data_IF_809218222593
#
_entry.id   IF_809218222593
#
_cell.length_a   1.000
_cell.length_b   1.000
_cell.length_c   1.000
_cell.angle_alpha   90.00
_cell.angle_beta   90.00
_cell.angle_gamma   90.00
#
_symmetry.space_group_name_H-M   'P 1'
#
loop_
_entity.id
_entity.type
_entity.pdbx_description
1 polymer ?
#
# COMPACT_ATOMS: atom_id res chain seq x y z
N UNK A 1 47.18 -20.56 16.74
CA UNK A 1 46.58 -19.04 15.98
C UNK A 1 48.40 -18.90 15.62
N UNK A 2 48.29 -18.49 14.14
CA UNK A 2 49.39 -17.41 13.53
C UNK A 2 49.43 -16.14 13.86
N UNK A 3 50.03 -15.37 14.44
CA UNK A 3 50.17 -14.40 14.70
C UNK A 3 51.46 -13.69 14.12
N UNK A 4 51.70 -12.40 13.49
CA UNK A 4 52.65 -11.54 13.43
C UNK A 4 52.57 -10.35 14.11
N UNK A 5 53.48 -10.06 14.74
CA UNK A 5 53.67 -9.38 16.07
C UNK A 5 55.02 -8.27 15.26
N UNK A 6 54.71 -6.99 15.32
CA UNK A 6 55.87 -6.12 14.96
C UNK A 6 55.52 -4.40 15.60
N UNK A 7 56.70 -4.22 15.72
CA UNK A 7 56.90 -2.66 16.80
C UNK A 7 55.81 -1.67 16.22
N UNK A 8 55.18 -0.55 16.30
CA UNK A 8 54.94 0.25 16.00
C UNK A 8 55.48 1.19 15.14
N UNK A 9 56.61 1.39 15.56
CA UNK A 9 57.67 2.43 15.39
C UNK A 9 58.36 1.62 13.45
N UNK A 10 58.04 0.48 13.76
CA UNK A 10 58.40 -0.54 11.83
C UNK A 10 57.30 -0.17 11.26
N UNK A 11 56.16 -0.41 12.02
CA UNK A 11 54.64 0.36 10.75
C UNK A 11 54.85 1.87 10.58
N UNK A 12 54.99 2.62 11.29
CA UNK A 12 55.22 3.94 11.29
C UNK A 12 56.33 4.21 10.18
N UNK A 13 57.59 3.55 9.97
CA UNK A 13 58.77 3.91 9.13
C UNK A 13 58.03 3.18 8.11
N UNK A 14 57.07 2.03 7.82
CA UNK A 14 56.55 1.82 6.13
C UNK A 14 55.46 3.23 5.70
N UNK A 15 54.91 3.33 6.64
CA UNK A 15 53.85 4.36 6.33
C UNK A 15 54.42 5.80 5.51
N UNK A 16 56.16 5.65 6.44
CA UNK A 16 56.56 7.14 5.76
C UNK A 16 57.22 7.30 4.53
N UNK A 17 57.80 6.04 4.42
CA UNK A 17 58.60 5.49 3.02
C UNK A 17 57.70 6.32 1.91
N UNK A 18 56.29 6.07 1.77
CA UNK A 18 55.45 6.94 0.73
C UNK A 18 54.62 7.63 1.38
N UNK A 19 55.01 8.57 2.00
CA UNK A 19 54.46 9.64 2.63
C UNK A 19 53.47 10.96 1.77
N UNK A 20 55.08 10.97 0.44
CA UNK A 20 54.55 12.55 -0.81
C UNK A 20 53.37 11.62 -1.37
N UNK A 21 53.46 10.55 -1.32
CA UNK A 21 51.87 9.62 -2.67
C UNK A 21 50.76 9.82 -2.04
N UNK A 22 50.01 10.24 -0.28
CA UNK A 22 49.46 10.82 -0.05
C UNK A 22 49.06 9.13 0.61
N UNK A 23 47.75 8.93 1.74
CA UNK A 23 47.32 8.58 2.80
C UNK A 23 46.86 6.83 2.15
N UNK A 24 46.25 7.06 1.03
CA UNK A 24 46.16 5.55 0.39
C UNK A 24 47.39 4.93 -0.18
N UNK A 25 48.28 5.60 -0.65
CA UNK A 25 49.73 4.95 -0.78
C UNK A 25 50.65 4.91 0.35
N UNK A 26 50.32 5.45 1.52
CA UNK A 26 50.66 4.50 2.48
C UNK A 26 50.33 3.77 3.20
N UNK A 27 48.51 3.62 3.10
CA UNK A 27 48.11 2.38 3.21
C UNK A 27 48.80 1.14 2.80
N UNK A 28 48.64 1.33 1.49
CA UNK A 28 48.98 -0.02 0.48
C UNK A 28 49.99 -0.33 0.61
N UNK A 29 51.37 0.77 0.82
CA UNK A 29 52.81 0.01 1.54
C UNK A 29 52.68 -0.84 2.73
N UNK A 30 52.31 -0.26 3.89
CA UNK A 30 51.54 -1.10 4.72
C UNK A 30 51.17 -2.41 4.65
N UNK A 31 50.19 -2.29 3.77
CA UNK A 31 49.58 -3.36 3.43
C UNK A 31 50.66 -4.99 3.37
N UNK A 32 51.50 -4.35 2.03
CA UNK A 32 52.45 -4.75 1.32
C UNK A 32 53.39 -5.70 2.19
N UNK A 33 54.11 -4.54 3.13
CA UNK A 33 55.48 -4.78 4.09
C UNK A 33 54.74 -6.02 5.48
N UNK A 34 53.31 -5.79 5.78
CA UNK A 34 52.33 -7.05 6.75
C UNK A 34 52.10 -7.87 6.08
N UNK A 35 51.74 -7.79 4.76
CA UNK A 35 51.25 -9.31 4.01
C UNK A 35 52.61 -9.92 3.35
N UNK A 36 53.64 -9.34 3.06
CA UNK A 36 54.94 -10.23 2.81
C UNK A 36 55.38 -10.91 4.18
N UNK A 37 55.96 -10.07 4.96
CA UNK A 37 56.24 -10.58 6.38
C UNK A 37 55.57 -11.35 6.91
N UNK A 38 54.12 -11.53 6.57
CA UNK A 38 53.19 -12.50 7.43
C UNK A 38 53.00 -13.84 6.47
N UNK A 39 53.65 -13.47 5.29
CA UNK A 39 54.00 -14.81 4.37
C UNK A 39 55.29 -15.24 4.39
N UNK A 40 56.39 -14.51 4.63
CA UNK A 40 57.39 -15.14 5.30
C UNK A 40 57.90 -15.65 6.50
N UNK A 41 57.21 -15.50 7.32
CA UNK A 41 56.97 -16.06 8.67
C UNK A 41 56.12 -17.23 8.61
N UNK A 42 55.37 -17.54 7.62
CA UNK A 42 54.23 -18.90 7.43
C UNK A 42 54.22 -19.53 6.04
N UNK A 43 55.73 -19.95 5.82
CA UNK A 43 56.30 -20.73 4.52
C UNK A 43 54.97 -21.82 4.12
N UNK A 44 54.07 -22.01 5.13
CA UNK A 44 53.18 -23.50 4.99
C UNK A 44 51.56 -23.10 4.62
N UNK A 45 51.53 -21.67 4.66
CA UNK A 45 49.77 -21.24 4.63
C UNK A 45 49.59 -20.95 2.81
N UNK A 46 48.55 -21.36 2.44
CA UNK A 46 47.82 -20.47 1.60
C UNK A 46 47.23 -19.51 2.21
N UNK A 47 47.07 -18.68 1.37
CA UNK A 47 46.85 -17.23 2.03
C UNK A 47 45.38 -17.33 1.65
N UNK A 48 44.11 -17.52 2.02
CA UNK A 48 43.01 -17.54 1.75
C UNK A 48 42.45 -16.42 1.69
N UNK A 49 41.37 -16.11 0.96
CA UNK A 49 40.82 -14.43 0.64
C UNK A 49 40.38 -14.09 2.18
N UNK A 50 40.17 -15.31 3.11
CA UNK A 50 39.62 -14.77 4.45
C UNK A 50 40.46 -13.83 5.02
N UNK A 51 41.69 -14.65 5.19
CA UNK A 51 43.33 -14.02 5.61
C UNK A 51 43.03 -12.38 5.35
N UNK A 52 43.55 -12.83 4.44
CA UNK A 52 43.49 -11.19 4.01
C UNK A 52 42.20 -10.52 4.19
N UNK A 53 41.24 -10.40 4.15
CA UNK A 53 40.08 -9.95 4.85
C UNK A 53 40.43 -9.46 6.02
N UNK A 54 40.74 -10.14 7.32
CA UNK A 54 41.28 -10.11 8.35
C UNK A 54 42.55 -8.85 8.84
N UNK A 55 43.50 -9.20 7.90
CA UNK A 55 44.55 -8.55 8.13
C UNK A 55 44.49 -6.95 7.65
N UNK A 56 43.76 -6.99 6.25
CA UNK A 56 43.27 -5.78 5.73
C UNK A 56 42.43 -4.79 6.56
N UNK A 57 41.68 -5.44 7.20
CA UNK A 57 40.66 -4.70 8.55
C UNK A 57 41.59 -4.79 9.79
N UNK A 58 42.53 -5.14 9.97
CA UNK A 58 43.76 -4.55 11.58
C UNK A 58 44.67 -3.41 10.60
N UNK A 59 44.92 -3.60 9.60
CA UNK A 59 45.83 -2.76 8.82
C UNK A 59 45.08 -0.92 8.88
N UNK A 60 43.55 -1.36 8.61
CA UNK A 60 43.14 0.19 8.32
C UNK A 60 42.95 0.57 9.79
N UNK A 61 42.29 -0.50 10.37
CA UNK A 61 42.29 0.53 12.04
C UNK A 61 43.54 1.05 12.71
N UNK A 62 44.86 0.57 12.28
CA UNK A 62 45.64 1.08 12.70
C UNK A 62 46.17 2.02 12.28
N UNK A 63 46.49 2.36 10.66
CA UNK A 63 46.17 3.13 10.21
C UNK A 63 45.40 4.47 10.33
N UNK A 64 44.12 4.45 10.48
CA UNK A 64 42.98 5.31 10.94
C UNK A 64 43.74 5.98 12.72
N UNK A 65 44.25 5.21 13.75
CA UNK A 65 44.62 5.07 14.61
C UNK A 65 45.80 6.10 14.51
N UNK A 66 46.97 5.57 13.72
CA UNK A 66 48.12 6.47 13.40
C UNK A 66 47.39 7.83 12.42
N UNK A 67 46.64 8.22 11.85
CA UNK A 67 46.21 9.25 11.46
C UNK A 67 45.42 10.19 12.15
N UNK A 68 44.78 9.77 13.25
CA UNK A 68 44.30 10.50 13.90
C UNK A 68 44.95 11.00 14.82
N UNK A 69 46.26 10.21 15.25
CA UNK A 69 47.34 10.65 16.07
C UNK A 69 48.72 11.67 15.34
N UNK A 70 48.18 11.66 14.26
CA UNK A 70 49.19 12.50 13.35
C UNK A 70 49.03 14.03 12.75
N UNK A 71 47.55 13.59 12.35
CA UNK A 71 47.16 14.66 11.76
C UNK A 71 47.53 16.11 12.63
N UNK A 72 47.13 16.38 14.34
CA UNK A 72 47.42 17.71 15.15
C UNK A 72 48.82 17.89 14.98
N UNK A 73 49.92 17.26 14.07
CA UNK A 73 51.26 17.59 14.62
C UNK A 73 51.88 17.99 12.94
N UNK A 74 50.92 18.51 12.01
CA UNK A 74 51.12 19.39 10.59
C UNK A 74 52.56 19.06 10.39
N UNK A 75 52.82 17.05 10.28
CA UNK A 75 54.23 17.25 10.07
C UNK A 75 55.52 17.35 10.94
N UNK A 76 55.08 18.07 11.78
CA UNK A 76 56.27 17.82 13.10
C UNK A 76 56.28 16.69 13.72
N UNK A 77 57.82 15.92 13.02
CA UNK A 77 58.06 14.70 13.64
C UNK A 77 58.68 14.29 14.61
N UNK A 78 59.59 15.43 14.78
CA UNK A 78 60.35 15.31 15.91
C UNK A 78 59.08 15.22 17.43
N UNK A 79 58.28 16.10 17.27
CA UNK A 79 57.11 16.28 18.79
C UNK A 79 56.11 15.43 18.70
N UNK A 80 55.95 14.60 17.63
CA UNK A 80 54.89 13.52 17.35
C UNK A 80 55.46 12.30 18.07
N UNK A 81 57.41 12.25 17.42
CA UNK A 81 57.87 10.52 18.49
C UNK A 81 58.03 10.90 20.00
N UNK A 82 58.08 12.21 20.29
CA UNK A 82 58.67 12.40 21.60
C UNK A 82 57.32 12.32 22.82
N UNK A 83 56.36 12.72 21.99
CA UNK A 83 54.92 12.65 23.00
C UNK A 83 54.16 11.18 23.08
N UNK A 84 54.45 10.71 21.83
CA UNK A 84 53.97 9.14 21.67
C UNK A 84 54.79 8.23 21.90
N UNK A 85 56.20 8.51 22.73
CA UNK A 85 57.14 7.60 22.48
C UNK A 85 56.34 6.32 23.04
N UNK A 86 55.72 6.27 24.13
CA UNK A 86 54.64 5.06 25.17
C UNK A 86 54.18 4.49 23.97
N UNK A 87 53.80 4.87 23.36
CA UNK A 87 52.42 4.12 22.49
C UNK A 87 53.02 3.80 20.85
N UNK A 88 54.27 3.94 20.49
CA UNK A 88 55.42 3.84 19.38
C UNK A 88 56.04 2.31 19.86
N UNK A 89 56.58 2.49 21.18
CA UNK A 89 56.48 1.24 21.83
C UNK A 89 56.33 0.03 21.90
N UNK A 90 55.08 0.42 21.97
CA UNK A 90 54.39 -1.19 22.15
C UNK A 90 54.27 -2.01 20.72
N UNK A 91 54.30 -2.83 21.07
CA UNK A 91 53.95 -4.40 20.07
C UNK A 91 52.52 -4.15 19.20
N UNK A 92 52.34 -4.08 18.11
CA UNK A 92 51.05 -4.44 17.46
C UNK A 92 51.15 -6.00 17.12
N UNK A 93 49.92 -6.64 17.18
CA UNK A 93 50.09 -8.21 16.74
C UNK A 93 48.90 -8.16 15.49
N UNK A 94 49.03 -8.47 14.42
CA UNK A 94 48.07 -8.96 13.92
C UNK A 94 47.92 -10.35 13.83
N UNK A 95 46.35 -10.63 13.56
CA UNK A 95 46.12 -12.08 13.90
C UNK A 95 44.96 -12.70 12.91
N UNK A 96 44.92 -13.69 12.29
CA UNK A 96 44.06 -14.21 11.69
C UNK A 96 43.37 -15.69 12.50
N UNK A 97 42.09 -15.28 12.42
CA UNK A 97 40.70 -15.56 13.47
C UNK A 97 40.42 -16.98 12.38
N UNK A 98 40.65 -17.93 12.63
CA UNK A 98 40.28 -19.35 12.63
C UNK A 98 38.82 -19.20 12.16
N UNK A 99 37.80 -20.13 11.58
CA UNK A 99 36.52 -19.60 11.48
C UNK A 99 36.12 -20.83 12.18
N UNK A 100 35.48 -20.63 13.43
CA UNK A 100 34.24 -21.49 14.01
C UNK A 100 32.59 -21.22 13.42
N UNK A 101 31.72 -21.86 13.69
CA UNK A 101 30.75 -21.81 13.12
C UNK A 101 29.63 -20.67 13.06
N UNK A 102 29.21 -20.74 11.94
CA UNK A 102 27.23 -19.78 11.81
C UNK A 102 27.17 -18.80 13.04
N UNK A 103 27.00 -17.78 12.54
CA UNK A 103 25.96 -16.48 13.28
C UNK A 103 25.12 -17.26 13.92
N UNK A 104 24.93 -16.66 15.25
CA UNK A 104 23.70 -16.63 15.77
C UNK A 104 22.63 -15.86 15.23
N UNK A 105 21.29 -16.07 15.31
CA UNK A 105 20.14 -15.15 14.45
C UNK A 105 20.97 -13.50 15.02
N UNK A 106 20.99 -12.59 13.99
CA UNK A 106 21.00 -11.39 14.78
C UNK A 106 20.12 -11.02 15.21
N UNK A 107 20.38 -10.59 16.51
CA UNK A 107 19.40 -9.49 17.11
C UNK A 107 19.17 -8.23 16.49
N UNK A 108 17.84 -8.17 16.66
CA UNK A 108 16.91 -7.00 15.41
C UNK A 108 17.89 -6.10 14.97
N UNK A 109 18.56 -5.14 14.19
CA UNK A 109 18.97 -4.20 13.61
C UNK A 109 19.03 -3.14 14.15
N UNK A 110 19.75 -2.65 15.20
CA UNK A 110 19.65 -1.38 15.58
C UNK A 110 19.37 -0.26 14.56
N UNK A 111 18.81 0.71 14.36
CA UNK A 111 18.65 1.16 13.18
C UNK A 111 20.07 1.99 13.38
N UNK A 112 20.87 1.79 12.19
CA UNK A 112 22.54 2.68 12.40
C UNK A 112 21.82 4.31 12.14
N UNK A 113 23.05 5.31 12.53
CA UNK A 113 23.17 6.62 12.57
C UNK A 113 22.67 6.73 10.70
N UNK A 114 21.13 7.02 10.56
CA UNK A 114 20.63 7.45 9.01
C UNK A 114 19.07 7.34 8.89
N UNK A 115 18.50 7.60 7.88
CA UNK A 115 17.27 7.56 7.29
C UNK A 115 16.40 6.48 7.95
N UNK A 116 15.33 7.00 8.81
CA UNK A 116 14.28 6.45 9.81
C UNK A 116 13.68 5.61 8.52
N UNK A 117 13.58 4.22 8.74
CA UNK A 117 13.53 3.14 8.08
C UNK A 117 11.85 2.83 8.34
N UNK A 118 11.14 3.24 7.55
CA UNK A 118 9.69 3.40 7.08
C UNK A 118 9.22 2.12 6.90
N UNK A 119 8.19 1.30 7.43
CA UNK A 119 7.26 0.31 7.05
C UNK A 119 7.06 -0.11 5.64
N UNK A 120 6.65 -0.92 5.00
CA UNK A 120 6.66 -1.37 3.79
C UNK A 120 4.72 -0.97 3.45
N UNK A 121 4.08 -0.86 4.44
CA UNK A 121 2.71 -0.65 4.27
C UNK A 121 2.73 0.85 4.54
N UNK A 122 3.16 1.97 5.16
CA UNK A 122 3.53 3.26 5.53
C UNK A 122 4.16 3.65 4.27
N UNK A 123 5.07 2.73 3.83
CA UNK A 123 5.74 3.79 2.88
C UNK A 123 5.11 4.06 1.16
N UNK A 124 5.99 5.38 0.72
CA UNK A 124 5.40 5.88 -0.59
C UNK A 124 5.45 4.87 -1.96
N UNK A 125 4.89 4.94 -2.72
CA UNK A 125 4.86 3.73 -3.73
C UNK A 125 5.93 3.83 -4.35
N UNK A 126 6.94 4.86 -4.77
CA UNK A 126 8.48 4.87 -4.87
C UNK A 126 9.14 3.96 -4.19
N UNK A 127 9.08 3.68 -2.93
CA UNK A 127 9.96 3.15 -2.17
C UNK A 127 9.27 1.64 -1.74
N UNK A 128 7.72 1.88 -2.20
CA UNK A 128 7.38 0.15 -2.06
C UNK A 128 8.06 -0.49 -3.17
N UNK A 129 8.17 -0.30 -4.59
CA UNK A 129 8.80 -0.25 -5.92
C UNK A 129 10.14 -0.65 -5.47
N UNK A 130 10.93 0.03 -4.96
CA UNK A 130 12.40 -0.52 -4.30
C UNK A 130 12.78 -1.47 -3.43
N UNK A 131 11.71 -1.76 -2.76
CA UNK A 131 12.33 -2.72 -1.48
C UNK A 131 11.17 -4.23 -2.17
N UNK A 132 10.12 -4.11 -3.25
CA UNK A 132 10.41 -5.04 -3.74
C UNK A 132 10.64 -5.57 -4.85
N UNK A 133 11.97 -4.60 -5.17
CA UNK A 133 12.69 -5.36 -6.40
C UNK A 133 13.47 -6.68 -6.09
N UNK A 134 14.03 -6.60 -5.12
CA UNK A 134 15.05 -8.05 -4.60
C UNK A 134 14.25 -9.39 -4.97
N UNK A 135 12.35 -9.08 -4.36
CA UNK A 135 11.29 -9.92 -4.53
C UNK A 135 11.32 -10.74 -6.06
N UNK A 136 11.05 -9.39 -6.91
CA UNK A 136 10.85 -9.70 -8.45
C UNK A 136 11.41 -9.78 -9.55
N UNK A 137 13.24 -9.89 -8.74
CA UNK A 137 14.05 -9.77 -9.24
C UNK A 137 14.59 -11.64 -9.53
N UNK A 138 14.25 -12.01 -8.34
CA UNK A 138 14.65 -13.67 -8.41
C UNK A 138 13.76 -14.39 -8.04
N UNK A 139 12.51 -14.32 -8.80
CA UNK A 139 11.08 -15.05 -8.78
C UNK A 139 10.35 -15.13 -9.87
N UNK A 140 9.63 -15.85 -10.29
CA UNK A 140 8.42 -16.06 -11.60
C UNK A 140 7.37 -15.34 -10.93
N UNK A 141 6.26 -14.86 -11.92
CA UNK A 141 4.91 -14.64 -11.45
C UNK A 141 4.09 -15.76 -10.98
N UNK A 142 4.43 -16.87 -11.53
CA UNK A 142 3.47 -17.86 -10.69
C UNK A 142 3.81 -18.18 -9.58
N UNK A 143 5.49 -18.29 -9.16
CA UNK A 143 5.76 -18.80 -7.83
C UNK A 143 5.05 -17.71 -6.79
N UNK A 144 5.42 -16.25 -7.04
CA UNK A 144 4.85 -15.03 -6.14
C UNK A 144 3.20 -14.95 -6.30
N UNK A 145 2.38 -15.68 -7.08
CA UNK A 145 1.81 -15.73 -6.93
C UNK A 145 0.41 -16.68 -6.06
N UNK A 146 1.41 -17.97 -6.08
CA UNK A 146 1.08 -19.26 -5.40
C UNK A 146 2.03 -18.70 -3.60
N UNK A 147 2.68 -17.84 -3.40
CA UNK A 147 3.43 -17.69 -1.99
C UNK A 147 2.13 -16.51 -1.83
N UNK A 148 1.71 -15.74 -2.59
CA UNK A 148 0.80 -15.22 -2.04
C UNK A 148 -0.26 -15.36 -1.62
N UNK A 149 -1.37 -16.19 -2.27
CA UNK A 149 -2.22 -17.27 -1.96
C UNK A 149 -2.09 -17.85 -0.85
N UNK A 150 -0.84 -18.65 -0.10
CA UNK A 150 -0.97 -19.56 0.84
C UNK A 150 -0.25 -18.17 2.17
N UNK A 151 -0.06 -16.88 1.61
CA UNK A 151 -0.33 -15.90 2.96
C UNK A 151 -1.46 -15.72 3.00
N UNK A 152 -2.09 -15.40 2.01
CA UNK A 152 -3.78 -15.12 2.78
C UNK A 152 -4.61 -16.30 2.82
N UNK A 153 -4.29 -17.25 3.02
CA UNK A 153 -4.71 -18.50 3.09
C UNK A 153 -4.93 -19.16 4.90
N UNK A 154 -3.32 -18.51 5.34
CA UNK A 154 -2.83 -18.35 6.68
C UNK A 154 -3.76 -16.86 7.63
N UNK A 155 -4.31 -16.03 6.76
CA UNK A 155 -4.83 -14.78 7.13
C UNK A 155 -6.19 -15.35 6.90
N UNK A 156 -6.46 -16.39 6.81
CA UNK A 156 -8.07 -16.92 6.51
C UNK A 156 -8.77 -16.24 5.06
N UNK A 157 -8.46 -15.46 4.41
CA UNK A 157 -8.94 -14.97 3.37
C UNK A 157 -8.54 -16.00 2.09
N UNK A 158 -9.52 -17.56 2.47
CA UNK A 158 -9.79 -18.07 1.30
C UNK A 158 -9.81 -17.48 0.07
N UNK A 159 -11.10 -16.75 -0.88
CA UNK A 159 -11.65 -16.24 -1.66
C UNK A 159 -10.54 -15.38 -2.34
N UNK A 160 -9.95 -14.65 -1.94
CA UNK A 160 -8.94 -13.88 -2.46
C UNK A 160 -7.76 -15.11 -2.94
N UNK A 161 -7.47 -15.81 -1.71
CA UNK A 161 -6.13 -17.27 -2.31
C UNK A 161 -6.60 -17.71 -4.10
N UNK A 162 -8.18 -17.66 -3.78
CA UNK A 162 -8.10 -18.84 -4.79
C UNK A 162 -8.26 -17.70 -6.51
N UNK A 163 -8.91 -16.51 -6.16
CA UNK A 163 -9.04 -15.20 -7.38
C UNK A 163 -7.45 -15.16 -7.45
N UNK A 164 -6.68 -15.29 -7.04
CA UNK A 164 -4.91 -14.70 -6.91
C UNK A 164 -4.09 -16.22 -7.60
N UNK A 165 -4.46 -17.68 -7.54
CA UNK A 165 -4.34 -18.41 -7.73
C UNK A 165 -4.04 -18.28 -9.21
N UNK A 166 -6.11 -19.15 -9.57
CA UNK A 166 -6.79 -18.33 -10.89
C UNK A 166 -6.24 -17.41 -11.60
N UNK A 167 -5.72 -16.12 -11.52
CA UNK A 167 -5.20 -15.45 -11.91
C UNK A 167 -3.68 -15.59 -12.33
N UNK A 168 -2.74 -16.16 -11.65
CA UNK A 168 -1.64 -16.80 -11.86
C UNK A 168 -1.55 -17.80 -12.76
N UNK A 169 -2.75 -18.36 -12.93
CA UNK A 169 -3.10 -19.85 -14.13
C UNK A 169 -2.90 -19.27 -15.55
N UNK A 170 -4.19 -18.26 -15.32
CA UNK A 170 -4.71 -17.56 -16.64
C UNK A 170 -5.02 -15.91 -16.32
N UNK A 171 -4.47 -15.14 -17.23
CA UNK A 171 -4.88 -13.75 -16.89
C UNK A 171 -5.54 -13.34 -17.55
N UNK A 172 -6.33 -13.77 -18.30
CA UNK A 172 -7.52 -13.59 -19.18
C UNK A 172 -8.58 -13.55 -17.74
N UNK A 173 -8.77 -14.75 -16.91
CA UNK A 173 -9.40 -14.75 -16.05
C UNK A 173 -9.61 -12.93 -15.13
N UNK A 174 -8.75 -12.49 -14.95
CA UNK A 174 -8.46 -11.00 -14.28
C UNK A 174 -9.44 -10.14 -15.74
N UNK A 175 -9.01 -10.31 -16.77
CA UNK A 175 -10.15 -9.38 -17.72
C UNK A 175 -11.50 -9.57 -17.60
N UNK A 176 -11.94 -10.67 -17.11
CA UNK A 176 -12.99 -11.44 -17.48
C UNK A 176 -14.22 -10.76 -15.87
N UNK A 177 -13.01 -10.50 -15.15
CA UNK A 177 -13.09 -10.58 -13.94
C UNK A 177 -13.74 -8.91 -14.05
N UNK A 178 -12.69 -8.01 -14.02
CA UNK A 178 -12.52 -6.48 -14.33
C UNK A 178 -14.10 -6.10 -15.12
N UNK A 179 -14.39 -6.99 -16.80
CA UNK A 179 -15.16 -6.88 -17.07
C UNK A 179 -16.56 -7.13 -16.55
N UNK A 180 -16.98 -8.01 -16.03
CA UNK A 180 -18.17 -8.53 -15.02
C UNK A 180 -18.46 -7.56 -14.00
N UNK A 181 -17.19 -7.02 -12.56
CA UNK A 181 -17.44 -6.03 -12.06
C UNK A 181 -17.92 -4.53 -12.15
N UNK A 182 -17.51 -4.42 -13.29
CA UNK A 182 -17.79 -2.80 -14.07
C UNK A 182 -19.34 -2.96 -14.46
N UNK A 183 -19.95 -4.39 -15.50
CA UNK A 183 -20.45 -4.42 -15.76
C UNK A 183 -21.75 -4.18 -14.62
N UNK A 184 -21.42 -4.54 -13.36
CA UNK A 184 -22.39 -4.91 -12.28
C UNK A 184 -22.50 -3.39 -11.59
N UNK A 185 -21.12 -2.97 -11.72
CA UNK A 185 -21.04 -1.13 -11.19
C UNK A 185 -21.96 -0.31 -12.21
N UNK A 186 -22.74 -0.78 -13.44
CA UNK A 186 -23.08 0.08 -14.59
C UNK A 186 -24.49 0.07 -13.77
N UNK A 187 -24.95 -1.33 -13.55
CA UNK A 187 -25.99 -2.07 -12.96
C UNK A 187 -26.83 -1.02 -12.59
N UNK A 188 -27.48 -0.61 -13.19
CA UNK A 188 -28.99 -0.14 -12.52
C UNK A 188 -29.99 -0.57 -12.02
N UNK A 189 -30.95 -1.31 -11.03
CA UNK A 189 -31.82 -1.92 -10.84
C UNK A 189 -33.30 -1.16 -11.51
N UNK A 190 -33.79 -2.07 -11.97
CA UNK A 190 -34.92 -1.34 -12.46
C UNK A 190 -35.81 -0.84 -11.37
N UNK A 191 -36.12 0.27 -11.92
CA UNK A 191 -37.10 1.30 -10.68
C UNK A 191 -38.55 0.70 -10.77
N UNK A 192 -38.67 0.55 -9.22
CA UNK A 192 -40.03 0.44 -9.22
C UNK A 192 -40.80 1.38 -9.26
N UNK A 193 -42.36 0.70 -10.00
CA UNK A 193 -43.24 1.71 -10.48
C UNK A 193 -43.97 2.57 -8.86
N UNK A 194 -44.38 3.89 -8.95
CA UNK A 194 -45.16 3.82 -7.40
C UNK A 194 -46.84 3.56 -7.63
N UNK A 195 -47.50 3.74 -6.60
CA UNK A 195 -48.59 2.93 -6.11
C UNK A 195 -49.71 3.86 -7.28
N UNK A 196 -49.18 4.99 -7.60
CA UNK A 196 -50.00 5.95 -8.47
C UNK A 196 -49.82 5.85 -9.91
N UNK A 197 -48.90 5.72 -10.45
CA UNK A 197 -48.09 5.15 -11.89
C UNK A 197 -48.79 4.01 -11.97
N UNK A 198 -48.84 2.86 -11.08
CA UNK A 198 -49.69 1.62 -10.95
C UNK A 198 -50.86 1.53 -11.22
N UNK A 199 -51.36 2.76 -10.62
CA UNK A 199 -53.05 2.96 -10.62
C UNK A 199 -53.32 3.42 -12.26
N UNK A 200 -52.33 4.61 -12.98
CA UNK A 200 -52.95 5.19 -13.56
C UNK A 200 -52.42 3.83 -15.07
N UNK A 201 -51.65 2.78 -14.92
CA UNK A 201 -51.71 1.96 -15.83
C UNK A 201 -53.01 1.07 -15.99
N UNK A 202 -53.10 0.49 -14.73
CA UNK A 202 -54.54 -0.32 -14.38
C UNK A 202 -55.11 0.24 -15.33
N UNK A 203 -55.46 1.52 -15.33
CA UNK A 203 -57.10 2.65 -15.93
C UNK A 203 -56.41 2.62 -16.97
N UNK A 204 -55.19 3.17 -17.90
CA UNK A 204 -54.99 3.25 -19.08
C UNK A 204 -54.91 1.75 -20.02
N UNK A 205 -54.98 0.92 -19.54
CA UNK A 205 -54.82 -0.43 -19.92
C UNK A 205 -55.94 -1.24 -19.57
N UNK A 206 -57.18 -0.83 -19.05
CA UNK A 206 -57.97 -1.67 -18.71
C UNK A 206 -58.10 -2.77 -17.96
N UNK A 207 -56.82 -2.90 -16.77
CA UNK A 207 -56.64 -4.22 -16.44
C UNK A 207 -57.87 -4.38 -15.16
N UNK A 208 -57.79 -5.89 -15.25
CA UNK A 208 -59.09 -6.64 -14.12
C UNK A 208 -57.46 -6.47 -12.71
N UNK A 209 -58.22 -6.46 -11.75
CA UNK A 209 -57.70 -6.90 -10.48
C UNK A 209 -55.98 -8.16 -10.65
N UNK A 210 -56.99 -9.21 -11.15
CA UNK A 210 -56.67 -10.41 -11.27
C UNK A 210 -55.59 -10.36 -12.48
N UNK A 211 -55.77 -9.62 -13.56
CA UNK A 211 -54.40 -9.31 -14.71
C UNK A 211 -53.37 -8.63 -14.18
N UNK A 212 -54.14 -7.62 -13.14
CA UNK A 212 -52.50 -7.24 -12.82
C UNK A 212 -51.37 -7.78 -11.79
N UNK A 213 -52.35 -8.62 -10.99
CA UNK A 213 -51.57 -9.59 -10.19
C UNK A 213 -50.90 -10.82 -11.12
N UNK A 214 -51.33 -11.10 -12.06
CA UNK A 214 -50.97 -12.30 -13.09
C UNK A 214 -49.42 -11.50 -13.35
N UNK A 215 -49.89 -10.10 -14.02
CA UNK A 215 -48.68 -9.23 -14.28
C UNK A 215 -47.23 -9.43 -13.84
N UNK A 216 -47.87 -8.41 -12.51
CA UNK A 216 -47.08 -8.43 -11.09
C UNK A 216 -46.33 -10.15 -11.34
N UNK A 217 -46.96 -11.06 -11.02
CA UNK A 217 -46.18 -12.58 -10.83
C UNK A 217 -45.06 -12.90 -12.21
N UNK A 218 -45.40 -12.87 -13.49
CA UNK A 218 -44.90 -12.54 -14.45
C UNK A 218 -43.37 -12.49 -14.35
N UNK A 219 -43.55 -10.95 -14.08
CA UNK A 219 -42.61 -10.20 -14.51
C UNK A 219 -41.57 -10.09 -13.10
N UNK A 220 -41.98 -10.60 -12.14
CA UNK A 220 -40.88 -10.70 -10.84
C UNK A 220 -40.27 -12.95 -11.32
N UNK A 221 -41.58 -13.38 -11.33
CA UNK A 221 -40.81 -14.54 -12.12
C UNK A 221 -39.46 -14.43 -13.08
N UNK A 222 -39.56 -13.77 -13.82
CA UNK A 222 -38.24 -12.88 -15.01
C UNK A 222 -37.32 -12.37 -14.15
N UNK A 223 -37.13 -11.96 -12.76
CA UNK A 223 -36.03 -11.07 -12.00
C UNK A 223 -36.12 -9.52 -11.61
N UNK A 224 -37.33 -9.21 -12.53
CA UNK A 224 -37.76 -7.94 -12.22
C UNK A 224 -38.79 -7.62 -11.17
N UNK A 225 -38.92 -7.07 -9.94
CA UNK A 225 -40.02 -6.24 -9.24
C UNK A 225 -40.05 -4.56 -9.27
N UNK A 226 -40.58 -4.32 -10.85
CA UNK A 226 -41.31 -3.41 -11.03
C UNK A 226 -42.32 -2.90 -10.57
N UNK A 227 -43.71 -3.58 -10.41
CA UNK A 227 -44.93 -3.00 -10.18
C UNK A 227 -45.18 -3.56 -8.72
N UNK A 228 -45.60 -2.69 -8.31
CA UNK A 228 -46.00 -2.85 -6.76
C UNK A 228 -47.14 -4.11 -6.32
N UNK A 229 -47.11 -4.14 -4.93
CA UNK A 229 -47.83 -4.80 -4.36
C UNK A 229 -49.58 -4.57 -4.82
N UNK A 230 -50.67 -4.72 -4.93
CA UNK A 230 -52.09 -4.57 -4.99
C UNK A 230 -52.32 -3.71 -3.98
N UNK A 231 -52.09 -3.85 -2.62
CA UNK A 231 -52.04 -2.93 -1.29
C UNK A 231 -51.76 -1.85 -1.83
N UNK A 232 -50.44 -1.90 -2.76
CA UNK A 232 -49.91 -0.25 -2.89
C UNK A 232 -51.12 0.64 -3.75
N UNK A 233 -51.44 -0.48 -4.55
CA UNK A 233 -52.61 0.09 -5.56
C UNK A 233 -53.49 0.65 -4.85
N UNK A 234 -54.17 -0.54 -3.57
CA UNK A 234 -55.43 -0.12 -3.69
C UNK A 234 -55.55 1.49 -2.74
N UNK A 235 -54.03 1.81 -1.64
CA UNK A 235 -54.36 2.93 -1.01
C UNK A 235 -54.51 3.88 -2.00
N UNK A 236 -53.61 3.85 -2.74
CA UNK A 236 -53.37 5.00 -4.28
C UNK A 236 -54.69 5.13 -5.01
N UNK A 237 -54.99 4.19 -4.79
CA UNK A 237 -57.02 4.08 -5.55
C UNK A 237 -57.97 4.59 -4.21
N UNK A 238 -57.72 4.74 -2.78
CA UNK A 238 -58.42 5.24 -1.91
C UNK A 238 -58.04 6.89 -1.94
N UNK A 239 -56.61 7.02 -2.00
CA UNK A 239 -56.23 8.43 -1.98
C UNK A 239 -56.93 9.61 -3.28
N UNK A 240 -57.00 8.32 -4.36
CA UNK A 240 -57.73 9.32 -5.85
C UNK A 240 -59.12 9.44 -5.50
N UNK A 241 -59.71 8.95 -4.47
CA UNK A 241 -61.32 8.68 -4.34
C UNK A 241 -61.73 9.68 -2.89
N UNK A 242 -63.01 10.70 -3.42
CA UNK A 242 -63.33 11.56 -2.87
C UNK A 242 -63.92 10.73 -1.34
N UNK A 243 -63.68 10.96 -0.49
CA UNK A 243 -64.06 10.03 0.99
C UNK A 243 -65.82 10.47 1.22
N UNK A 244 -66.43 11.10 0.31
CA UNK A 244 -67.96 10.85 0.91
C UNK A 244 -68.63 10.15 -0.50
N UNK A 245 -67.85 9.68 -1.57
CA UNK A 245 -68.74 8.63 -2.26
C UNK A 245 -69.26 7.67 -1.50
N UNK A 246 -70.65 8.01 -2.04
CA UNK A 246 -71.62 6.34 -1.77
C UNK A 246 -72.24 6.19 -2.69
N UNK A 247 -71.98 4.76 -2.69
CA UNK A 247 -71.98 3.18 -3.61
C UNK A 247 -72.82 2.34 -3.51
N UNK A 248 -74.04 2.34 -3.64
CA UNK A 248 -75.07 1.67 -3.94
C UNK A 248 -75.01 0.55 -5.01
N UNK A 249 -75.95 -0.79 -4.89
CA UNK A 249 -76.18 -1.40 -6.00
C UNK A 249 -76.42 -0.95 -7.48
N UNK A 250 -77.08 0.34 -7.55
CA UNK A 250 -77.64 0.87 -8.26
C UNK A 250 -77.08 2.03 -8.98
N UNK A 251 -76.66 2.76 -7.91
CA UNK A 251 -76.34 4.48 -8.58
C UNK A 251 -74.82 4.42 -7.72
N UNK A 252 -74.01 4.87 -7.74
CA UNK A 252 -72.92 5.67 -7.10
C UNK A 252 -72.59 7.40 -7.18
N UNK A 253 -72.90 7.68 -5.52
CA UNK A 253 -72.98 9.37 -5.76
C UNK A 253 -72.27 10.15 -4.75
N UNK A 254 -72.25 11.33 -5.29
CA UNK A 254 -70.94 12.38 -4.43
C UNK A 254 -71.48 13.55 -4.34
N UNK A 255 -71.45 14.08 -3.51
CA UNK A 255 -71.96 15.58 -3.03
C UNK A 255 -70.68 16.11 -4.07
N UNK A 256 -71.20 17.54 -4.74
CA UNK A 256 -70.34 17.66 -5.95
C UNK A 256 -69.51 18.90 -4.94
N UNK A 257 -69.44 19.27 -4.27
CA UNK A 257 -68.76 20.42 -3.46
C UNK A 257 -67.46 19.04 -3.24
N UNK A 258 -67.49 18.27 -2.19
CA UNK A 258 -66.63 17.43 -1.97
C UNK A 258 -65.86 16.67 -3.20
N UNK A 259 -66.13 16.40 -4.09
CA UNK A 259 -65.82 16.25 -5.54
C UNK A 259 -64.76 17.45 -5.84
N UNK A 260 -65.44 18.68 -6.16
CA UNK A 260 -64.52 19.19 -6.60
C UNK A 260 -63.15 19.84 -5.42
N UNK A 261 -63.60 20.34 -4.25
CA UNK A 261 -62.59 20.20 -3.25
C UNK A 261 -61.67 19.41 -3.31
N UNK A 262 -61.92 17.95 -3.68
CA UNK A 262 -60.71 16.83 -3.66
C UNK A 262 -60.23 16.79 -4.80
N UNK A 263 -60.60 17.43 -5.96
CA UNK A 263 -59.95 17.84 -7.07
C UNK A 263 -58.96 18.68 -7.02
N UNK A 264 -59.38 19.81 -6.61
CA UNK A 264 -58.73 20.76 -6.43
C UNK A 264 -57.67 20.76 -5.32
N UNK A 265 -57.46 19.94 -4.43
CA UNK A 265 -56.27 19.72 -3.52
C UNK A 265 -55.47 19.19 -4.25
N UNK A 266 -55.91 17.86 -5.05
CA UNK A 266 -54.97 16.74 -5.98
C UNK A 266 -54.49 17.41 -6.81
N UNK A 267 -55.17 18.53 -7.76
CA UNK A 267 -54.17 19.13 -8.62
C UNK A 267 -53.26 20.29 -8.14
N UNK A 268 -53.90 20.99 -7.36
CA UNK A 268 -52.43 22.01 -5.98
C UNK A 268 -51.46 21.43 -6.05
N UNK A 269 -51.73 20.09 -4.91
CA UNK A 269 -50.98 19.42 -4.71
C UNK A 269 -50.00 18.81 -5.98
N UNK A 270 -50.22 18.21 -6.69
CA UNK A 270 -49.74 18.12 -7.99
C UNK A 270 -48.58 19.10 -8.37
N UNK A 271 -49.30 20.35 -8.77
CA UNK A 271 -48.58 21.37 -9.04
C UNK A 271 -47.12 21.82 -8.85
N UNK A 272 -47.29 21.88 -7.25
CA UNK A 272 -46.50 21.97 -5.90
C UNK A 272 -45.16 20.60 -6.11
N UNK A 273 -45.91 19.55 -6.84
CA UNK A 273 -44.56 18.26 -7.05
C UNK A 273 -43.65 19.05 -7.98
N UNK A 274 -44.50 19.52 -9.37
CA UNK A 274 -43.89 19.45 -10.62
C UNK A 274 -43.39 20.71 -10.82
N UNK A 275 -43.28 21.96 -10.18
CA UNK A 275 -42.81 23.21 -9.91
C UNK A 275 -41.52 23.01 -8.77
N UNK A 276 -40.35 23.28 -9.57
CA UNK A 276 -39.42 23.50 -8.72
C UNK A 276 -39.41 25.19 -7.87
N UNK A 277 -39.33 25.07 -7.02
CA UNK A 277 -39.33 26.74 -5.84
C UNK A 277 -38.29 27.33 -6.77
N UNK A 278 -39.49 28.84 -7.05
CA UNK A 278 -38.35 29.70 -7.18
C UNK A 278 -38.16 30.35 -6.67
N UNK A 279 -38.49 30.05 -5.49
CA UNK A 279 -37.22 30.46 -4.06
C UNK A 279 -35.76 29.73 -3.46
N UNK A 280 -35.78 28.42 -4.32
CA UNK A 280 -34.22 27.77 -4.08
C UNK A 280 -33.29 28.51 -4.83
N UNK A 281 -33.35 29.59 -5.53
CA UNK A 281 -32.24 30.25 -6.28
C UNK A 281 -32.08 31.91 -5.37
N UNK A 282 -32.70 32.13 -4.52
CA UNK A 282 -32.20 33.11 -3.97
C UNK A 282 -31.07 33.36 -2.64
N UNK A 283 -30.37 32.10 -2.48
CA UNK A 283 -29.18 32.17 -2.11
C UNK A 283 -28.26 32.96 -2.44
N UNK A 284 -28.44 34.07 -2.75
CA UNK A 284 -27.08 34.64 -3.14
C UNK A 284 -26.73 36.01 -2.23
N UNK A 285 -26.02 36.67 -1.46
CA UNK A 285 -26.51 37.95 -0.62
C UNK A 285 -26.41 38.90 -1.24
N UNK A 286 -26.94 39.68 -0.71
CA UNK A 286 -27.66 40.94 -1.35
C UNK A 286 -26.63 41.89 -0.80
N UNK A 287 -25.90 42.15 -1.36
CA UNK A 287 -25.07 43.46 -1.36
C UNK A 287 -25.95 44.53 -1.83
N UNK A 288 -26.13 45.00 -0.15
CA UNK A 288 -26.87 46.15 0.12
C UNK A 288 -25.41 47.44 -0.26
N UNK A 289 -25.38 48.02 -1.39
CA UNK A 289 -24.98 49.50 -1.97
C UNK A 289 -25.41 50.70 -1.28
N UNK A 290 -25.55 50.62 -0.27
CA UNK A 290 -25.95 52.31 0.40
C UNK A 290 -24.94 53.18 -0.51
N UNK A 291 -26.06 54.45 -1.74
CA UNK A 291 -25.33 55.20 -1.82
C UNK A 291 -26.43 56.35 -0.84
#
# INVERSE_FOLDING_TARGET
MKSYAISRRNLVQAMKEKASEGRQAQKNSLRDMVINNFSSLNRNLEITDQVLRDLSTQISYFANEYFKRWDPFHGREDDFLRKHKSWLDTIHVFESKNPLPTPPPSPASKPGPGRPVVDFNEAAPRTKRLKSEAVRKGQTVSSLSHATAMQLRVQGKTAAAQLVQKIGEDPSVADHILQVYNQYQAYTPPQKMSGEEAVALIVHLDLSKGQYITLREKVAQHGADIFPCYNTVLSAKKACTPPSLIVTETSAEVPLQSLVDHNTRRLVGLLERSVPSPFDNLEGPVELEMQ
#
